data_IF_872218074752
#
_entry.id   IF_872218074752
#
_cell.length_a   1.000
_cell.length_b   1.000
_cell.length_c   1.000
_cell.angle_alpha   90.00
_cell.angle_beta   90.00
_cell.angle_gamma   90.00
#
_symmetry.space_group_name_H-M   'P 1'
#
loop_
_entity.id
_entity.type
_entity.pdbx_description
1 polymer ?
#
# COMPACT_ATOMS: atom_id res chain seq x y z
N UNK A 1 -8.86 -18.46 -20.69
CA UNK A 1 -8.02 -18.65 -19.49
C UNK A 1 -8.91 -18.19 -18.19
N UNK A 2 -9.64 -18.66 -17.65
CA UNK A 2 -9.56 -18.15 -15.81
C UNK A 2 -8.18 -19.03 -14.83
N UNK A 3 -8.49 -17.88 -13.72
CA UNK A 3 -7.14 -18.47 -12.99
C UNK A 3 -8.01 -18.73 -11.48
N UNK A 4 -7.12 -19.11 -10.76
CA UNK A 4 -6.94 -19.16 -9.07
C UNK A 4 -5.85 -19.35 -8.38
N UNK A 5 -5.73 -19.10 -7.41
CA UNK A 5 -4.93 -18.53 -6.46
C UNK A 5 -4.78 -19.10 -5.48
N UNK A 6 -3.97 -19.81 -4.94
CA UNK A 6 -3.56 -20.70 -3.58
C UNK A 6 -2.39 -19.81 -2.65
N UNK A 7 -2.43 -19.50 -1.38
CA UNK A 7 -1.70 -19.30 -0.69
C UNK A 7 -1.24 -20.18 0.67
N UNK A 8 -0.28 -20.71 0.78
CA UNK A 8 0.06 -21.41 1.59
C UNK A 8 0.99 -21.33 2.82
N UNK A 9 0.21 -21.53 4.28
CA UNK A 9 1.25 -21.20 5.10
C UNK A 9 0.37 -21.13 6.44
N UNK A 10 0.43 -21.91 7.31
CA UNK A 10 -0.08 -21.66 8.71
C UNK A 10 0.10 -20.95 9.40
N UNK A 11 0.90 -19.82 9.00
CA UNK A 11 0.73 -18.62 9.53
C UNK A 11 -0.27 -17.48 9.01
N UNK A 12 -0.67 -17.82 7.21
CA UNK A 12 -1.71 -17.08 6.51
C UNK A 12 -3.20 -17.68 7.55
N UNK A 13 -3.45 -19.42 7.56
CA UNK A 13 -4.50 -19.59 8.07
C UNK A 13 -5.01 -19.19 9.47
N UNK A 14 -3.83 -18.76 10.48
CA UNK A 14 -3.91 -18.42 11.98
C UNK A 14 -4.25 -17.24 11.60
N UNK A 15 -4.20 -16.05 10.67
CA UNK A 15 -4.00 -15.06 11.41
C UNK A 15 -3.02 -14.33 11.20
N UNK A 16 -1.76 -14.79 11.61
CA UNK A 16 -0.51 -14.04 11.99
C UNK A 16 0.36 -13.68 10.95
N UNK A 17 0.01 -13.46 9.81
CA UNK A 17 0.31 -12.81 8.76
C UNK A 17 -0.89 -12.74 7.38
N UNK A 18 -1.10 -11.58 6.84
CA UNK A 18 -2.12 -11.03 5.60
C UNK A 18 -1.60 -11.51 4.98
N UNK A 19 -2.44 -12.24 3.89
CA UNK A 19 -1.89 -12.58 2.49
C UNK A 19 -2.65 -11.73 1.67
N UNK A 20 -1.13 -11.12 1.47
CA UNK A 20 -1.06 -9.74 0.21
C UNK A 20 -0.35 -10.77 -1.11
N UNK A 21 -0.09 -11.91 -1.15
CA UNK A 21 0.51 -12.28 -2.41
C UNK A 21 -0.62 -12.65 -3.65
N UNK A 22 -1.38 -13.32 -3.36
CA UNK A 22 -2.67 -13.59 -3.92
C UNK A 22 -3.63 -12.19 -4.48
N UNK A 23 -3.36 -10.86 -3.41
CA UNK A 23 -4.04 -9.45 -3.65
C UNK A 23 -3.22 -9.11 -4.75
N UNK A 24 -1.71 -9.09 -5.10
CA UNK A 24 -0.89 -8.54 -5.98
C UNK A 24 -1.03 -9.10 -7.27
N UNK A 25 -1.09 -10.47 -7.17
CA UNK A 25 -1.66 -11.33 -8.47
C UNK A 25 -2.69 -11.75 -8.78
N UNK A 26 -3.86 -11.07 -8.00
CA UNK A 26 -4.90 -10.97 -9.09
C UNK A 26 -5.08 -9.52 -9.96
N UNK A 27 -4.06 -8.45 -9.24
CA UNK A 27 -3.97 -7.56 -10.09
C UNK A 27 -3.15 -7.51 -11.27
N UNK A 28 -2.18 -8.02 -11.58
CA UNK A 28 -1.35 -8.43 -12.63
C UNK A 28 -2.16 -9.50 -13.37
N UNK A 29 -2.56 -9.91 -12.78
CA UNK A 29 -3.66 -11.27 -14.11
C UNK A 29 -4.62 -9.93 -14.44
N UNK A 30 -5.25 -9.65 -13.91
CA UNK A 30 -6.22 -8.66 -14.68
C UNK A 30 -5.88 -7.31 -15.12
N UNK A 31 -4.93 -7.11 -15.52
CA UNK A 31 -3.84 -6.38 -15.77
C UNK A 31 -4.02 -7.16 -17.70
N UNK A 32 -3.96 -8.13 -17.76
CA UNK A 32 -3.86 -8.65 -18.88
C UNK A 32 -5.11 -9.75 -19.18
N UNK A 33 -6.52 -9.60 -18.29
CA UNK A 33 -7.33 -9.85 -18.82
C UNK A 33 -7.81 -11.34 -18.26
N UNK A 34 -7.37 -11.82 -17.13
CA UNK A 34 -7.36 -13.34 -16.47
C UNK A 34 -8.07 -12.87 -15.75
N UNK A 35 -9.24 -13.36 -15.25
CA UNK A 35 -10.29 -12.68 -14.30
C UNK A 35 -9.90 -14.13 -13.58
N UNK A 36 -9.35 -13.64 -11.93
CA UNK A 36 -9.37 -14.57 -10.95
C UNK A 36 -10.63 -15.00 -10.11
N UNK A 37 -11.41 -16.03 -10.27
CA UNK A 37 -12.10 -16.25 -9.35
C UNK A 37 -12.41 -17.07 -8.11
N UNK A 38 -11.08 -17.34 -7.66
CA UNK A 38 -10.91 -17.90 -6.55
C UNK A 38 -10.05 -17.67 -5.53
N UNK A 39 -9.51 -17.62 -4.59
CA UNK A 39 -8.51 -17.11 -3.59
C UNK A 39 -8.94 -18.56 -2.47
N UNK A 40 -7.85 -19.32 -2.54
CA UNK A 40 -7.77 -20.22 -1.30
C UNK A 40 -6.24 -20.21 -0.33
N UNK A 41 -6.58 -19.73 0.87
CA UNK A 41 -5.66 -20.00 1.70
C UNK A 41 -5.67 -21.59 2.57
N UNK A 42 -4.47 -22.13 2.86
CA UNK A 42 -4.16 -23.16 3.40
C UNK A 42 -3.33 -23.37 4.15
N UNK A 43 -3.31 -24.09 5.54
CA UNK A 43 -2.16 -24.62 5.90
C UNK A 43 -1.10 -25.42 5.83
N UNK A 44 -0.03 -26.07 6.04
CA UNK A 44 1.00 -27.25 5.28
C UNK A 44 0.42 -28.60 5.99
N UNK A 45 -0.64 -28.98 5.06
CA UNK A 45 -1.39 -30.29 5.40
C UNK A 45 -1.19 -30.98 3.99
N UNK A 46 -0.24 -31.83 4.29
CA UNK A 46 0.12 -32.46 2.47
C UNK A 46 -1.30 -33.05 2.18
N UNK A 47 -2.07 -33.77 2.87
CA UNK A 47 -3.16 -34.21 2.41
C UNK A 47 -4.45 -33.43 2.24
N UNK A 48 -4.91 -32.46 2.93
CA UNK A 48 -5.06 -31.04 2.54
C UNK A 48 -5.29 -30.27 1.53
N UNK A 49 -4.08 -30.27 1.53
CA UNK A 49 -3.25 -29.33 -0.15
C UNK A 49 -3.77 -30.49 -1.30
N UNK A 50 -3.52 -31.42 -1.21
CA UNK A 50 -3.91 -32.44 -2.90
C UNK A 50 -5.03 -32.00 -2.72
N UNK A 51 -6.05 -32.31 -1.89
CA UNK A 51 -7.33 -32.62 -2.20
C UNK A 51 -7.87 -31.27 -2.46
N UNK A 52 -7.26 -30.05 -1.93
CA UNK A 52 -7.42 -28.66 -2.53
C UNK A 52 -7.15 -28.50 -4.27
N UNK A 53 -5.84 -29.07 -4.73
CA UNK A 53 -4.95 -28.43 -5.21
C UNK A 53 -6.58 -29.47 -6.50
N UNK A 54 -6.70 -30.65 -6.54
CA UNK A 54 -7.26 -30.91 -7.31
C UNK A 54 -8.41 -30.69 -7.92
N UNK A 55 -9.77 -30.10 -6.63
CA UNK A 55 -10.78 -29.12 -6.66
C UNK A 55 -10.18 -27.99 -7.81
N UNK A 56 -8.99 -26.96 -7.50
CA UNK A 56 -8.71 -25.92 -8.51
C UNK A 56 -8.12 -26.55 -9.73
N UNK A 57 -7.79 -27.08 -9.80
CA UNK A 57 -7.73 -27.78 -11.03
C UNK A 57 -8.52 -28.62 -11.99
N UNK A 58 -9.27 -28.72 -11.55
CA UNK A 58 -10.74 -29.53 -12.46
C UNK A 58 -11.58 -27.98 -12.57
N UNK A 59 -11.61 -26.96 -11.64
CA UNK A 59 -12.06 -25.82 -12.17
C UNK A 59 -11.14 -24.87 -12.67
N UNK A 60 -10.52 -24.44 -12.97
CA UNK A 60 -9.30 -23.39 -13.51
C UNK A 60 -8.20 -24.00 -14.33
N UNK A 61 -8.27 -23.00 -15.72
CA UNK A 61 -7.50 -23.05 -16.99
C UNK A 61 -6.08 -22.93 -16.22
N UNK A 62 -5.65 -21.99 -15.13
CA UNK A 62 -4.29 -21.22 -14.14
C UNK A 62 -4.17 -21.72 -12.91
N UNK A 63 -3.77 -22.14 -11.80
CA UNK A 63 -3.33 -22.21 -11.09
C UNK A 63 -2.18 -21.72 -10.12
N UNK A 64 -2.25 -20.48 -9.94
CA UNK A 64 -1.05 -19.64 -9.29
C UNK A 64 -0.95 -20.34 -7.68
N UNK A 65 0.25 -20.85 -7.20
CA UNK A 65 0.25 -21.07 -5.92
C UNK A 65 1.89 -20.59 -5.37
N UNK A 66 1.86 -20.18 -4.32
CA UNK A 66 2.59 -19.04 -3.53
C UNK A 66 2.97 -19.98 -2.16
N UNK A 67 4.12 -20.55 -1.57
CA UNK A 67 4.38 -20.44 -0.01
C UNK A 67 4.61 -22.13 -0.42
N UNK A 68 5.52 -22.88 0.79
CA UNK A 68 5.74 -24.52 0.85
C UNK A 68 6.73 -24.41 -0.20
N UNK A 69 7.57 -23.93 -0.73
CA UNK A 69 8.66 -24.52 -1.04
C UNK A 69 10.18 -24.03 -0.42
N UNK A 70 10.27 -23.41 0.46
CA UNK A 70 11.54 -23.38 1.26
C UNK A 70 12.05 -24.88 1.80
N UNK A 71 13.28 -25.35 2.34
CA UNK A 71 14.02 -26.35 3.07
C UNK A 71 13.31 -27.01 4.14
N UNK A 72 12.35 -25.91 5.19
CA UNK A 72 11.56 -26.72 6.21
C UNK A 72 10.90 -28.01 6.00
N UNK A 73 10.75 -28.40 7.15
CA UNK A 73 9.22 -29.93 7.24
C UNK A 73 8.06 -29.62 6.86
N UNK A 74 7.65 -28.42 6.95
CA UNK A 74 6.32 -27.91 6.81
C UNK A 74 6.19 -27.42 5.26
N UNK A 75 7.37 -27.20 4.16
CA UNK A 75 7.27 -27.15 3.01
C UNK A 75 6.85 -28.13 2.30
N UNK A 76 6.02 -28.41 1.65
CA UNK A 76 5.23 -29.26 1.40
C UNK A 76 4.57 -29.41 0.22
N UNK A 77 4.49 -27.85 -0.57
CA UNK A 77 3.87 -27.59 -1.46
C UNK A 77 4.67 -28.75 -3.13
N UNK A 78 6.16 -29.08 -3.16
CA UNK A 78 6.45 -30.03 -4.00
C UNK A 78 5.89 -31.31 -3.88
N UNK A 79 5.75 -31.35 -2.94
CA UNK A 79 5.40 -33.28 -2.29
C UNK A 79 3.54 -33.37 -2.88
N UNK A 80 3.22 -32.21 -2.83
CA UNK A 80 1.47 -31.79 -2.85
C UNK A 80 1.56 -31.86 -4.45
N UNK A 81 1.57 -31.30 -5.22
CA UNK A 81 1.87 -31.05 -6.48
C UNK A 81 2.04 -32.49 -7.07
N UNK A 82 3.54 -33.07 -6.58
CA UNK A 82 4.09 -34.33 -6.96
C UNK A 82 2.93 -35.71 -7.18
N UNK A 83 2.14 -35.73 -5.54
CA UNK A 83 0.92 -36.31 -5.06
C UNK A 83 -0.36 -35.67 -5.89
N UNK A 84 -0.47 -34.46 -7.06
CA UNK A 84 -1.72 -33.90 -7.27
C UNK A 84 -1.57 -34.91 -8.84
N UNK A 85 -0.18 -34.74 -9.26
CA UNK A 85 -0.35 -35.35 -10.83
C UNK A 85 -0.25 -37.08 -10.96
N UNK A 86 0.29 -37.43 -9.94
CA UNK A 86 0.34 -38.83 -9.05
C UNK A 86 1.96 -39.08 -10.16
N UNK A 87 2.46 -38.52 -9.60
CA UNK A 87 4.45 -38.58 -10.20
C UNK A 87 5.64 -38.22 -8.92
N UNK A 88 6.56 -38.76 -8.84
CA UNK A 88 7.61 -39.04 -8.25
C UNK A 88 8.16 -37.55 -7.74
N UNK A 89 9.37 -37.16 -7.20
CA UNK A 89 9.67 -36.16 -7.32
C UNK A 89 11.04 -36.52 -7.72
N UNK A 90 11.85 -35.74 -8.42
CA UNK A 90 13.12 -36.05 -9.19
C UNK A 90 14.40 -35.13 -8.90
N UNK A 91 15.34 -35.32 -8.75
CA UNK A 91 16.53 -34.47 -8.39
C UNK A 91 16.82 -33.53 -9.99
N UNK A 92 16.84 -32.48 -9.99
CA UNK A 92 17.30 -31.29 -11.38
C UNK A 92 18.69 -30.96 -10.56
N UNK A 93 19.56 -31.58 -11.45
CA UNK A 93 21.02 -31.20 -11.14
C UNK A 93 21.55 -29.72 -11.58
N UNK A 94 21.11 -28.33 -12.44
CA UNK A 94 20.86 -27.79 -12.71
C UNK A 94 20.68 -26.70 -11.56
N UNK A 95 19.39 -27.11 -11.01
CA UNK A 95 18.53 -26.19 -9.81
C UNK A 95 19.73 -26.29 -8.36
N UNK A 96 20.24 -28.13 -8.42
CA UNK A 96 20.89 -27.99 -7.13
C UNK A 96 22.16 -27.12 -7.31
N UNK A 97 22.91 -26.90 -8.76
CA UNK A 97 24.06 -26.15 -8.39
C UNK A 97 24.13 -24.51 -8.27
N UNK A 98 23.28 -24.05 -8.98
CA UNK A 98 22.59 -22.74 -8.88
C UNK A 98 22.63 -22.76 -7.04
N UNK A 99 21.78 -23.48 -6.01
CA UNK A 99 21.29 -23.14 -5.10
C UNK A 99 22.64 -23.12 -3.92
N UNK A 100 23.71 -24.45 -4.64
CA UNK A 100 25.38 -24.50 -3.96
C UNK A 100 25.93 -23.10 -4.63
N UNK A 101 25.66 -22.68 -5.39
CA UNK A 101 26.72 -21.39 -6.08
C UNK A 101 26.22 -20.49 -4.91
N UNK A 102 24.71 -19.83 -4.33
CA UNK A 102 24.03 -19.04 -3.40
C UNK A 102 24.72 -18.69 -2.43
N UNK A 103 25.02 -20.13 -2.10
CA UNK A 103 25.83 -21.08 -0.56
C UNK A 103 26.85 -20.21 -0.18
N UNK A 104 27.99 -20.54 -1.71
CA UNK A 104 29.07 -20.40 -1.95
C UNK A 104 29.45 -18.91 -2.07
N UNK A 105 28.65 -17.78 -2.64
CA UNK A 105 28.92 -16.64 -2.49
C UNK A 105 28.18 -16.03 -1.40
N UNK A 106 28.02 -16.37 -0.59
CA UNK A 106 27.63 -16.08 0.57
C UNK A 106 28.21 -16.60 1.74
N UNK A 107 29.76 -17.00 1.36
CA UNK A 107 30.75 -17.52 2.06
C UNK A 107 30.09 -18.67 3.26
N UNK A 108 29.10 -19.73 2.94
CA UNK A 108 28.50 -20.48 4.21
C UNK A 108 28.57 -21.63 2.74
N UNK A 109 28.48 -23.06 3.98
CA UNK A 109 28.00 -24.42 3.44
C UNK A 109 26.85 -24.61 3.35
N UNK A 110 26.22 -25.07 2.30
CA UNK A 110 24.62 -25.42 2.58
C UNK A 110 24.60 -26.72 2.84
N UNK A 111 23.35 -25.97 4.07
CA UNK A 111 23.03 -27.24 4.12
C UNK A 111 22.02 -28.61 3.35
N UNK A 112 22.99 -30.16 3.79
CA UNK A 112 22.38 -31.50 3.14
C UNK A 112 20.41 -30.75 2.95
N UNK A 113 19.47 -30.75 3.58
CA UNK A 113 18.20 -30.73 3.35
C UNK A 113 18.24 -29.40 2.42
N UNK A 114 18.73 -28.33 1.81
CA UNK A 114 18.72 -27.45 0.85
C UNK A 114 18.50 -28.03 -0.40
N UNK A 115 19.23 -29.42 -0.33
CA UNK A 115 18.88 -30.10 -1.47
C UNK A 115 17.46 -30.42 -2.05
N UNK A 116 16.49 -30.65 -1.29
CA UNK A 116 15.10 -30.94 -1.54
C UNK A 116 14.63 -29.72 -2.27
N UNK A 117 14.73 -28.58 -2.35
CA UNK A 117 14.72 -27.20 -3.08
C UNK A 117 15.06 -27.71 -4.62
N UNK A 118 15.41 -28.60 -5.14
CA UNK A 118 16.13 -28.94 -6.22
C UNK A 118 15.26 -30.35 -6.18
N UNK A 119 14.14 -30.51 -5.76
CA UNK A 119 12.99 -31.97 -6.23
C UNK A 119 12.44 -31.61 -7.06
N UNK A 120 11.77 -31.97 -7.84
CA UNK A 120 10.98 -31.32 -8.55
C UNK A 120 9.87 -32.75 -8.94
N UNK A 121 8.29 -32.65 -9.26
CA UNK A 121 7.66 -33.40 -9.89
C UNK A 121 7.84 -33.90 -11.38
N UNK A 122 8.22 -35.25 -11.44
CA UNK A 122 8.88 -35.54 -12.40
C UNK A 122 7.88 -34.91 -14.08
N UNK A 123 8.22 -34.59 -15.05
CA UNK A 123 7.40 -33.55 -15.98
C UNK A 123 7.30 -32.46 -15.64
N UNK A 124 7.66 -31.50 -14.85
CA UNK A 124 7.41 -30.38 -14.05
C UNK A 124 8.69 -29.75 -15.05
N UNK A 125 8.77 -28.35 -14.95
CA UNK A 125 9.66 -27.23 -15.41
C UNK A 125 9.88 -26.76 -14.06
N UNK A 126 11.69 -26.29 -13.81
CA UNK A 126 12.07 -25.50 -12.68
C UNK A 126 11.67 -23.91 -13.21
N UNK A 127 11.39 -22.67 -12.73
CA UNK A 127 11.44 -21.54 -12.88
C UNK A 127 12.52 -20.99 -11.98
N UNK A 128 13.50 -20.31 -12.55
CA UNK A 128 14.44 -19.33 -12.05
C UNK A 128 14.16 -18.62 -10.35
N UNK A 129 15.14 -18.49 -9.99
CA UNK A 129 14.31 -17.77 -8.52
C UNK A 129 15.83 -17.10 -8.72
N UNK A 130 16.29 -15.55 -9.04
CA UNK A 130 17.40 -14.64 -8.68
C UNK A 130 17.42 -14.42 -7.59
N UNK A 131 16.77 -14.61 -6.69
CA UNK A 131 16.63 -13.48 -5.21
C UNK A 131 16.51 -14.71 -4.10
N UNK A 132 16.30 -16.27 -4.53
CA UNK A 132 16.33 -16.73 -3.41
C UNK A 132 17.07 -18.18 -3.64
N UNK A 133 16.46 -19.15 -2.78
CA UNK A 133 17.55 -20.29 -2.67
C UNK A 133 16.30 -21.28 -3.36
N UNK A 134 15.14 -20.93 -3.50
CA UNK A 134 13.71 -21.96 -4.13
C UNK A 134 13.46 -21.44 -5.23
N UNK A 135 13.58 -22.55 -6.34
CA UNK A 135 13.08 -22.30 -7.81
C UNK A 135 11.63 -22.58 -7.78
N UNK A 136 10.79 -21.89 -8.45
CA UNK A 136 9.03 -22.50 -8.56
C UNK A 136 9.62 -23.76 -9.81
N UNK A 137 8.13 -23.80 -9.84
CA UNK A 137 7.30 -25.39 -10.32
C UNK A 137 6.72 -25.22 -11.55
N UNK A 138 6.91 -25.34 -12.90
CA UNK A 138 5.75 -25.15 -13.85
C UNK A 138 5.00 -26.36 -14.36
N UNK A 139 4.32 -26.84 -14.04
CA UNK A 139 3.83 -28.23 -14.73
C UNK A 139 1.93 -28.10 -15.26
N UNK A 140 2.07 -29.30 -16.66
CA UNK A 140 0.57 -29.45 -17.60
C UNK A 140 0.24 -30.33 -15.97
N UNK A 141 -1.17 -29.88 -15.83
CA UNK A 141 -1.71 -31.38 -14.77
C UNK A 141 -3.14 -31.52 -15.36
N UNK A 142 -3.44 -33.20 -16.31
CA UNK A 142 -4.87 -33.20 -16.45
C UNK A 142 -6.05 -33.40 -15.90
N UNK A 143 -6.80 -32.80 -16.25
CA UNK A 143 -8.36 -32.39 -15.53
C UNK A 143 -9.22 -34.14 -15.60
N UNK A 144 -9.71 -33.93 -14.16
CA UNK A 144 -10.64 -35.31 -14.23
C UNK A 144 -11.74 -35.48 -14.99
N UNK A 145 -11.57 -35.76 -16.00
CA UNK A 145 -13.22 -36.80 -16.85
C UNK A 145 -12.42 -36.32 -17.91
N UNK A 146 -11.53 -35.49 -18.74
CA UNK A 146 -11.24 -35.02 -19.97
C UNK A 146 -9.90 -34.89 -20.73
N UNK A 147 -9.73 -34.10 -21.86
CA UNK A 147 -8.05 -34.64 -22.53
C UNK A 147 -7.94 -32.83 -22.13
N UNK A 148 -8.45 -32.17 -20.76
CA UNK A 148 -7.85 -31.03 -20.70
C UNK A 148 -7.38 -30.90 -19.76
N UNK A 149 -5.95 -29.59 -19.58
CA UNK A 149 -5.30 -29.36 -18.83
C UNK A 149 -5.03 -28.30 -17.73
N UNK A 150 -4.69 -28.16 -16.79
CA UNK A 150 -4.48 -27.02 -15.76
C UNK A 150 -2.99 -26.72 -15.95
N UNK A 151 -3.03 -25.88 -15.83
CA UNK A 151 -1.13 -24.86 -16.03
C UNK A 151 -0.90 -24.84 -14.46
N UNK A 152 -0.57 -25.47 -13.52
CA UNK A 152 0.05 -25.03 -12.12
C UNK A 152 1.27 -24.46 -12.15
N UNK A 153 1.49 -23.25 -11.79
CA UNK A 153 2.60 -22.69 -11.34
C UNK A 153 2.60 -22.41 -9.88
N UNK A 154 3.69 -22.77 -9.17
CA UNK A 154 4.45 -22.45 -7.87
C UNK A 154 5.14 -21.39 -7.86
N UNK A 155 5.31 -20.81 -6.93
CA UNK A 155 6.08 -19.96 -6.80
C UNK A 155 6.28 -19.50 -4.80
N UNK A 156 7.37 -18.92 -4.60
CA UNK A 156 8.15 -18.98 -3.04
C UNK A 156 6.71 -17.99 -2.32
N UNK A 157 6.90 -18.28 -1.22
CA UNK A 157 5.90 -17.38 -0.41
C UNK A 157 6.78 -15.71 0.06
N UNK A 158 7.63 -15.57 -0.04
CA UNK A 158 8.73 -14.57 0.23
C UNK A 158 7.67 -13.67 -0.77
N UNK A 159 7.21 -12.18 -0.69
CA UNK A 159 6.81 -11.09 -1.99
C UNK A 159 7.69 -11.23 -2.95
N UNK A 160 8.76 -10.84 -2.32
CA UNK A 160 9.82 -9.99 -3.33
C UNK A 160 10.49 -10.83 -4.04
N UNK A 161 10.77 -12.22 -3.76
CA UNK A 161 10.73 -13.67 -4.82
C UNK A 161 9.97 -14.11 -6.07
N UNK A 162 8.57 -13.91 -4.92
CA UNK A 162 7.43 -14.15 -6.25
C UNK A 162 7.47 -12.96 -6.92
N UNK A 163 6.96 -12.11 -6.69
CA UNK A 163 6.87 -10.84 -7.67
C UNK A 163 8.15 -10.93 -8.76
N UNK A 164 9.09 -11.08 -8.25
CA UNK A 164 9.88 -11.07 -9.68
C UNK A 164 9.86 -12.11 -10.31
N UNK A 165 9.65 -13.26 -9.92
CA UNK A 165 9.75 -14.86 -10.39
C UNK A 165 8.08 -14.46 -11.26
N UNK A 166 7.48 -13.93 -10.81
CA UNK A 166 6.05 -14.31 -11.84
C UNK A 166 6.53 -12.79 -13.03
N UNK A 167 7.08 -11.57 -12.82
CA UNK A 167 7.00 -10.43 -13.94
C UNK A 167 7.91 -11.04 -14.48
N UNK A 168 9.05 -11.88 -14.46
CA UNK A 168 10.04 -11.99 -15.59
C UNK A 168 9.66 -13.92 -16.39
N UNK A 169 9.12 -14.96 -15.69
CA UNK A 169 9.17 -15.94 -16.43
C UNK A 169 7.80 -16.56 -16.10
N UNK A 170 6.75 -15.84 -15.68
CA UNK A 170 5.45 -16.44 -15.41
C UNK A 170 4.55 -15.50 -16.60
N UNK A 171 4.62 -14.36 -16.24
CA UNK A 171 3.66 -13.37 -17.02
C UNK A 171 4.35 -13.45 -18.36
N UNK A 172 5.12 -13.10 -18.96
CA UNK A 172 5.47 -13.56 -20.74
C UNK A 172 4.74 -14.75 -21.15
N UNK A 173 5.19 -15.99 -20.13
CA UNK A 173 4.07 -17.30 -20.96
C UNK A 173 2.78 -17.09 -20.97
N UNK A 174 1.90 -15.82 -20.13
CA UNK A 174 0.48 -16.09 -20.34
C UNK A 174 0.02 -15.46 -21.45
N UNK A 175 -1.02 -15.72 -22.34
CA UNK A 175 -1.83 -15.35 -22.87
C UNK A 175 -3.28 -14.74 -22.64
N UNK A 176 -3.57 -13.47 -22.28
CA UNK A 176 -5.15 -12.65 -21.90
C UNK A 176 -5.97 -12.98 -22.88
N UNK A 177 -7.17 -12.63 -22.35
CA UNK A 177 -8.37 -13.02 -23.50
C UNK A 177 -8.12 -11.34 -24.21
N UNK A 178 -7.59 -10.99 -24.59
CA UNK A 178 -7.87 -9.67 -25.92
C UNK A 178 -8.26 -8.76 -24.78
N UNK A 179 -9.04 -9.05 -23.84
CA UNK A 179 -9.43 -7.82 -22.52
C UNK A 179 -8.66 -7.37 -21.96
N UNK A 180 -8.62 -6.51 -21.81
CA UNK A 180 -7.46 -5.40 -20.90
C UNK A 180 -8.20 -4.79 -19.55
N UNK A 181 -7.78 -5.17 -18.39
CA UNK A 181 -8.49 -3.98 -16.85
C UNK A 181 -7.10 -3.44 -16.70
N UNK A 182 -7.64 -2.01 -16.01
CA UNK A 182 -6.91 -1.11 -15.57
C UNK A 182 -6.91 -0.49 -14.69
N UNK A 183 -6.45 -0.35 -13.77
CA UNK A 183 -6.99 0.61 -12.22
C UNK A 183 -5.81 2.03 -12.19
N UNK A 184 -6.70 2.86 -11.92
CA UNK A 184 -6.15 4.41 -11.70
C UNK A 184 -6.79 4.43 -9.76
N UNK A 185 -6.01 5.37 -9.29
CA UNK A 185 -6.64 6.05 -7.95
C UNK A 185 -6.05 7.31 -8.07
N UNK A 186 -7.43 8.71 -7.47
CA UNK A 186 -7.31 9.86 -7.38
C UNK A 186 -7.60 9.99 -6.06
N UNK A 187 -6.67 10.25 -4.75
CA UNK A 187 -6.57 10.39 -3.77
C UNK A 187 -6.83 12.01 -3.02
N UNK A 188 -7.94 12.18 -2.39
CA UNK A 188 -8.32 13.21 -1.39
C UNK A 188 -8.22 13.56 -0.51
N UNK A 189 -8.48 14.69 0.09
CA UNK A 189 -8.26 14.59 1.69
C UNK A 189 -9.24 16.44 1.53
N UNK A 190 -10.10 16.09 2.82
CA UNK A 190 -10.97 17.05 3.19
C UNK A 190 -12.57 16.98 3.11
N UNK A 191 -12.75 15.92 2.45
CA UNK A 191 -14.28 15.54 2.02
C UNK A 191 -14.25 14.17 2.77
N UNK A 192 -15.42 14.15 3.36
CA UNK A 192 -16.26 13.02 3.45
C UNK A 192 -16.58 11.92 2.51
N UNK A 193 -17.10 10.98 2.82
CA UNK A 193 -17.37 9.83 2.17
C UNK A 193 -18.69 10.17 1.02
N UNK A 194 -19.64 10.23 1.99
CA UNK A 194 -20.75 10.54 1.49
C UNK A 194 -20.95 12.31 0.85
N UNK A 195 -20.59 12.60 0.69
CA UNK A 195 -20.23 13.95 0.68
C UNK A 195 -19.37 14.10 -1.34
N UNK A 196 -18.62 13.07 -1.16
CA UNK A 196 -17.86 12.72 -1.94
C UNK A 196 -18.95 12.07 -3.59
N UNK A 197 -19.48 11.17 -2.74
CA UNK A 197 -20.46 10.54 -3.08
C UNK A 197 -21.23 11.35 -4.00
N UNK A 198 -22.12 12.06 -3.76
CA UNK A 198 -22.87 13.31 -3.82
C UNK A 198 -22.52 14.09 -4.73
N UNK A 199 -20.76 14.43 -4.70
CA UNK A 199 -20.63 15.51 -5.54
C UNK A 199 -20.23 14.46 -6.89
N UNK A 200 -20.26 13.10 -6.76
CA UNK A 200 -19.42 12.72 -7.67
C UNK A 200 -20.56 12.34 -8.96
N UNK A 201 -21.95 12.12 -8.48
CA UNK A 201 -23.37 11.98 -8.72
C UNK A 201 -23.24 10.05 -9.60
N UNK A 202 -23.62 10.29 -10.97
CA UNK A 202 -23.41 9.27 -11.42
C UNK A 202 -22.23 8.88 -12.29
N UNK A 203 -21.08 9.24 -11.43
CA UNK A 203 -20.16 8.95 -11.97
C UNK A 203 -19.63 7.49 -11.12
N UNK A 204 -20.37 7.76 -10.10
CA UNK A 204 -20.37 6.03 -9.14
C UNK A 204 -21.51 4.84 -8.90
N UNK A 205 -22.40 5.28 -10.29
CA UNK A 205 -23.16 4.02 -10.56
C UNK A 205 -22.78 2.85 -10.96
N UNK A 206 -23.88 1.64 -10.29
CA UNK A 206 -23.64 0.46 -10.55
C UNK A 206 -23.12 0.09 -11.86
N UNK A 207 -22.59 -0.86 -12.68
CA UNK A 207 -22.34 -1.12 -13.79
C UNK A 207 -21.91 -0.33 -14.97
N UNK A 208 -21.49 1.36 -14.15
CA UNK A 208 -20.48 1.56 -15.03
C UNK A 208 -19.30 1.22 -15.82
N UNK A 209 -18.63 1.69 -16.98
CA UNK A 209 -17.16 1.19 -17.20
C UNK A 209 -16.68 2.37 -17.88
N UNK A 210 -15.97 3.54 -17.16
CA UNK A 210 -15.40 2.76 -16.16
C UNK A 210 -15.87 2.82 -15.01
N UNK A 211 -15.39 1.63 -13.76
CA UNK A 211 -16.50 1.59 -12.56
C UNK A 211 -15.39 2.91 -11.78
N UNK A 212 -16.49 3.84 -10.55
CA UNK A 212 -15.46 4.53 -9.66
C UNK A 212 -16.13 4.29 -8.71
N UNK A 213 -15.00 3.89 -7.47
CA UNK A 213 -15.39 3.07 -6.52
C UNK A 213 -14.77 4.27 -5.03
N UNK A 214 -15.50 3.81 -4.47
CA UNK A 214 -14.77 5.33 -3.38
C UNK A 214 -14.30 4.07 -1.82
N UNK A 215 -13.12 4.28 -1.48
CA UNK A 215 -12.72 3.94 -0.59
C UNK A 215 -12.06 4.96 0.57
N UNK A 216 -12.21 4.68 1.85
CA UNK A 216 -11.31 5.73 2.87
C UNK A 216 -10.40 4.93 3.43
N UNK A 217 -9.00 5.22 4.10
CA UNK A 217 -8.21 5.01 4.63
C UNK A 217 -7.27 5.64 5.26
N UNK A 218 -6.80 5.79 6.75
CA UNK A 218 -6.47 7.15 7.14
C UNK A 218 -6.85 8.24 6.93
N UNK A 219 -7.54 8.72 6.93
CA UNK A 219 -8.42 10.01 6.20
C UNK A 219 -8.21 9.90 5.03
N UNK A 220 -7.76 9.73 4.07
CA UNK A 220 -7.60 9.85 2.89
C UNK A 220 -9.12 8.90 2.36
N UNK A 221 -9.50 9.82 1.34
CA UNK A 221 -10.89 9.33 0.30
C UNK A 221 -9.97 8.76 -0.82
N UNK A 222 -9.95 7.59 -1.27
CA UNK A 222 -9.79 7.47 -3.04
C UNK A 222 -10.57 6.68 -3.98
N UNK A 223 -10.69 7.71 -4.57
CA UNK A 223 -11.45 7.26 -6.25
C UNK A 223 -10.67 6.00 -6.70
N UNK A 224 -10.92 4.62 -6.81
CA UNK A 224 -10.80 3.93 -7.39
C UNK A 224 -11.26 3.63 -8.56
N UNK A 225 -11.02 3.75 -10.18
CA UNK A 225 -11.30 3.76 -11.20
C UNK A 225 -10.64 2.67 -12.03
N UNK A 226 -11.59 1.62 -12.54
CA UNK A 226 -11.64 0.62 -13.28
C UNK A 226 -12.07 0.40 -13.98
N UNK A 227 -11.00 0.62 -15.06
CA UNK A 227 -11.58 0.68 -16.48
C UNK A 227 -11.58 -1.04 -17.26
N UNK A 228 -12.15 -0.95 -17.97
CA UNK A 228 -12.29 -2.69 -19.18
C UNK A 228 -12.37 -2.34 -20.53
N UNK A 229 -11.53 -2.91 -21.12
CA UNK A 229 -11.27 -2.96 -22.39
C UNK A 229 -10.62 -3.60 -23.47
N UNK A 230 -10.71 -3.49 -25.02
CA UNK A 230 -9.43 -4.50 -26.01
C UNK A 230 -8.17 -3.98 -26.11
N UNK A 231 -7.77 -3.08 -25.54
CA UNK A 231 -6.79 -2.47 -24.91
C UNK A 231 -6.30 -1.67 -24.11
N UNK A 232 -5.07 -1.24 -23.76
CA UNK A 232 -4.31 -0.36 -22.86
C UNK A 232 -5.06 0.94 -23.37
N UNK A 233 -5.04 1.32 -24.50
CA UNK A 233 -5.56 2.51 -25.13
C UNK A 233 -6.56 2.90 -24.68
N UNK A 234 -7.38 1.72 -25.09
CA UNK A 234 -8.88 1.87 -24.58
C UNK A 234 -9.23 2.20 -23.13
N UNK A 235 -8.42 1.50 -22.44
CA UNK A 235 -8.61 1.64 -20.58
C UNK A 235 -8.00 3.25 -20.35
N UNK A 236 -6.71 3.50 -20.92
CA UNK A 236 -6.47 4.86 -20.50
C UNK A 236 -7.66 6.15 -20.83
N UNK A 237 -8.01 6.06 -21.70
CA UNK A 237 -8.79 7.01 -22.52
C UNK A 237 -9.82 7.10 -21.62
N UNK A 238 -10.60 5.85 -21.31
CA UNK A 238 -11.51 5.67 -19.92
C UNK A 238 -11.29 6.56 -18.57
N UNK A 239 -10.32 5.53 -18.10
CA UNK A 239 -9.76 6.40 -16.93
C UNK A 239 -9.18 7.89 -16.76
N UNK A 240 -9.01 8.38 -18.27
CA UNK A 240 -8.55 9.66 -18.17
C UNK A 240 -9.67 11.24 -18.06
N UNK A 241 -10.67 9.89 -18.89
CA UNK A 241 -12.25 11.00 -18.43
C UNK A 241 -12.48 10.68 -17.67
N UNK A 242 -12.68 9.88 -16.87
CA UNK A 242 -13.56 9.82 -15.56
C UNK A 242 -12.34 10.56 -14.87
N UNK A 243 -11.15 10.35 -14.58
CA UNK A 243 -10.31 11.18 -13.41
C UNK A 243 -10.22 12.46 -13.59
N UNK A 244 -11.03 13.06 -14.93
CA UNK A 244 -10.81 14.34 -15.02
C UNK A 244 -12.35 15.05 -14.73
N UNK A 245 -13.53 14.01 -14.86
CA UNK A 245 -14.81 14.55 -14.05
C UNK A 245 -14.31 14.52 -12.68
N UNK A 246 -13.46 13.62 -11.89
CA UNK A 246 -13.53 13.58 -10.92
C UNK A 246 -12.78 14.72 -10.19
N UNK A 247 -11.93 15.38 -10.97
CA UNK A 247 -11.11 16.64 -11.28
C UNK A 247 -11.71 17.80 -10.81
N UNK A 248 -12.87 17.90 -11.18
CA UNK A 248 -13.71 18.66 -12.12
C UNK A 248 -14.61 18.66 -10.59
N UNK A 249 -15.13 18.13 -10.74
CA UNK A 249 -16.03 17.49 -9.05
C UNK A 249 -15.64 17.86 -7.68
N UNK A 250 -14.64 17.12 -7.44
CA UNK A 250 -13.87 17.31 -6.39
C UNK A 250 -13.25 18.13 -5.93
N UNK A 251 -12.35 19.31 -6.99
CA UNK A 251 -11.65 20.20 -6.77
C UNK A 251 -10.66 20.24 -5.92
N UNK A 252 -10.82 21.32 -5.21
CA UNK A 252 -9.38 21.31 -4.75
C UNK A 252 -9.32 20.07 -3.22
N UNK A 253 -9.94 19.03 -2.79
CA UNK A 253 -10.15 18.01 -2.11
C UNK A 253 -9.15 17.20 -2.71
N UNK A 254 -8.68 17.07 -4.33
CA UNK A 254 -8.04 15.86 -5.39
C UNK A 254 -6.74 16.75 -4.55
N UNK A 255 -5.62 16.10 -4.11
CA UNK A 255 -4.18 16.01 -3.81
C UNK A 255 -3.18 15.49 -4.97
N UNK A 256 -3.45 14.00 -4.90
CA UNK A 256 -2.51 13.19 -5.40
C UNK A 256 -3.29 11.71 -6.13
N UNK A 257 -2.57 11.04 -7.12
CA UNK A 257 -3.03 9.98 -7.62
C UNK A 257 -1.94 8.23 -7.12
N UNK A 258 -2.44 7.79 -7.71
CA UNK A 258 -1.86 6.01 -6.79
C UNK A 258 -1.23 6.38 -5.74
N UNK A 259 -0.27 6.13 -5.25
CA UNK A 259 0.55 6.27 -3.96
C UNK A 259 1.09 7.70 -3.40
N UNK A 260 0.65 8.60 -4.23
CA UNK A 260 0.92 9.86 -3.19
C UNK A 260 0.43 10.48 -2.49
N UNK A 261 0.70 10.57 -1.40
CA UNK A 261 0.50 11.32 -0.25
C UNK A 261 0.59 12.60 -0.01
N UNK A 262 -0.15 13.69 0.91
CA UNK A 262 0.33 14.83 1.18
C UNK A 262 1.43 15.11 0.93
N UNK A 263 1.94 14.79 1.54
CA UNK A 263 3.50 15.08 1.89
C UNK A 263 4.68 15.03 0.68
N UNK A 264 4.09 14.48 0.18
CA UNK A 264 4.81 13.98 -1.77
C UNK A 264 4.58 15.13 -2.32
N UNK A 265 3.39 15.53 -2.06
CA UNK A 265 2.95 17.06 -2.85
C UNK A 265 3.45 18.05 -2.48
N UNK A 266 3.59 18.14 -1.33
CA UNK A 266 3.95 19.42 -0.03
C UNK A 266 5.35 19.45 -1.01
N UNK A 267 6.56 18.71 -0.51
CA UNK A 267 7.89 18.35 -1.30
C UNK A 267 7.57 18.74 -2.51
N UNK A 268 7.30 18.47 -3.12
CA UNK A 268 7.41 18.27 -4.61
C UNK A 268 7.23 20.46 -4.77
N UNK A 269 5.97 20.90 -3.90
CA UNK A 269 5.92 22.11 -4.61
C UNK A 269 6.65 23.10 -3.88
N UNK A 270 7.32 22.93 -2.63
CA UNK A 270 8.34 23.59 -2.04
C UNK A 270 9.57 23.30 -2.88
N UNK A 271 9.80 22.59 -3.91
CA UNK A 271 11.38 22.25 -4.28
C UNK A 271 11.17 23.30 -5.92
N UNK A 272 9.85 22.93 -6.28
CA UNK A 272 9.61 23.62 -7.88
C UNK A 272 9.65 25.02 -7.39
N UNK A 273 9.34 25.71 -6.13
CA UNK A 273 9.10 26.97 -5.87
C UNK A 273 10.59 27.82 -5.15
N UNK A 274 11.55 26.48 -4.18
CA UNK A 274 12.49 27.16 -4.16
C UNK A 274 12.21 27.27 -3.09
N UNK A 275 10.91 26.94 -2.23
CA UNK A 275 10.73 27.45 -0.85
C UNK A 275 11.03 26.21 0.28
N UNK A 276 11.01 26.28 1.49
CA UNK A 276 11.56 26.13 2.90
C UNK A 276 10.51 26.06 4.06
N UNK A 277 10.97 24.96 4.55
CA UNK A 277 9.77 24.81 5.57
C UNK A 277 10.10 23.95 7.03
N UNK A 278 9.55 24.51 8.21
CA UNK A 278 9.86 23.68 9.29
C UNK A 278 8.95 23.55 10.07
N UNK A 279 8.99 22.50 11.30
CA UNK A 279 7.60 22.26 11.92
C UNK A 279 7.62 22.05 13.48
N UNK A 280 6.50 22.43 13.86
CA UNK A 280 6.41 22.01 15.46
C UNK A 280 5.63 21.58 16.09
N UNK A 281 5.89 20.42 16.36
CA UNK A 281 4.37 19.37 17.14
C UNK A 281 4.49 19.08 17.98
N UNK A 282 3.00 19.17 18.75
CA UNK A 282 3.17 18.66 20.25
C UNK A 282 2.59 17.40 20.41
N UNK A 283 0.84 17.37 19.61
CA UNK A 283 0.32 16.26 19.96
C UNK A 283 0.90 15.43 18.95
N UNK A 284 1.62 14.91 17.35
CA UNK A 284 1.43 14.18 16.85
C UNK A 284 2.85 13.70 17.11
N UNK A 285 3.51 14.05 17.80
CA UNK A 285 5.18 13.84 18.61
C UNK A 285 6.07 13.49 17.36
N UNK A 286 6.21 14.04 15.85
CA UNK A 286 7.48 13.60 15.01
C UNK A 286 6.78 13.33 14.04
N UNK A 287 5.64 13.00 14.05
CA UNK A 287 4.92 12.44 12.91
C UNK A 287 5.02 13.03 11.83
N UNK A 288 4.74 14.21 11.63
CA UNK A 288 5.07 15.00 10.65
C UNK A 288 6.48 15.21 9.77
N UNK A 289 7.12 15.81 10.57
CA UNK A 289 8.85 15.57 10.58
C UNK A 289 9.13 14.17 10.22
N UNK A 290 8.53 12.82 10.25
CA UNK A 290 8.81 11.68 9.86
C UNK A 290 8.18 11.90 8.53
N UNK A 291 6.92 12.10 8.67
CA UNK A 291 6.37 11.68 6.93
C UNK A 291 7.07 12.89 5.76
N UNK A 292 7.88 14.07 6.51
CA UNK A 292 8.46 14.43 5.25
C UNK A 292 9.95 14.18 4.61
N UNK A 293 10.50 13.88 5.97
CA UNK A 293 11.78 13.07 5.79
C UNK A 293 11.67 11.63 4.72
N UNK A 294 11.14 11.09 5.32
CA UNK A 294 10.42 10.06 3.77
C UNK A 294 10.42 9.95 2.22
N UNK A 295 9.92 11.26 2.14
CA UNK A 295 10.22 11.53 0.70
C UNK A 295 11.21 11.66 0.23
N UNK A 296 11.72 11.30 -1.02
CA UNK A 296 12.87 11.42 -1.89
C UNK A 296 12.81 12.93 -1.76
N UNK A 297 14.27 13.76 -1.80
CA UNK A 297 14.50 15.26 -1.80
C UNK A 297 13.76 16.23 -0.94
N UNK A 298 13.90 15.79 0.45
CA UNK A 298 13.34 16.60 1.07
C UNK A 298 14.27 17.48 1.43
N UNK A 299 15.84 17.38 1.62
CA UNK A 299 16.41 17.82 2.21
C UNK A 299 17.01 19.28 1.31
N UNK A 300 16.62 18.98 0.21
CA UNK A 300 16.37 20.90 -0.08
C UNK A 300 15.01 21.92 0.27
N UNK A 301 14.39 21.08 0.97
CA UNK A 301 13.38 22.46 1.17
C UNK A 301 12.90 22.14 2.97
N UNK A 302 12.64 21.02 3.47
CA UNK A 302 12.48 21.02 4.89
C UNK A 302 13.77 20.76 5.51
N UNK A 303 13.95 22.10 6.78
CA UNK A 303 15.14 22.63 7.32
C UNK A 303 15.23 21.99 8.85
N UNK A 304 14.29 21.13 8.81
CA UNK A 304 13.91 20.47 10.42
C UNK A 304 12.41 20.91 11.30
N UNK A 305 12.47 20.65 12.57
CA UNK A 305 11.45 21.04 13.35
C UNK A 305 11.60 20.64 14.79
N UNK A 306 10.90 20.99 15.86
CA UNK A 306 10.88 20.69 17.00
C UNK A 306 9.35 19.91 17.02
N UNK A 307 10.03 19.13 18.51
CA UNK A 307 8.94 18.35 19.05
C UNK A 307 8.50 18.96 20.54
N UNK A 308 7.63 19.68 20.98
CA UNK A 308 6.93 20.93 22.03
C UNK A 308 5.81 20.36 22.46
N UNK A 309 5.70 19.07 23.32
CA UNK A 309 4.40 18.42 24.27
C UNK A 309 4.04 19.08 25.28
N UNK A 310 4.89 20.05 25.73
CA UNK A 310 4.69 20.85 26.95
C UNK A 310 5.02 22.47 26.63
N UNK A 311 4.05 23.13 27.55
CA UNK A 311 3.68 24.26 27.64
C UNK A 311 5.63 24.83 28.07
N UNK A 312 6.13 24.32 29.08
CA UNK A 312 7.75 24.71 29.19
C UNK A 312 8.50 24.80 27.86
N UNK A 313 8.20 23.04 27.16
CA UNK A 313 9.09 23.23 25.99
C UNK A 313 8.39 24.28 24.67
N UNK A 314 7.12 24.58 25.03
CA UNK A 314 6.67 25.67 24.15
C UNK A 314 7.18 27.00 23.90
N UNK A 315 7.62 27.55 25.59
CA UNK A 315 7.80 28.70 25.82
C UNK A 315 9.82 28.56 25.65
N UNK A 316 10.20 27.53 26.21
CA UNK A 316 11.67 27.61 25.88
C UNK A 316 11.99 27.20 24.78
N UNK A 317 11.57 26.77 23.53
CA UNK A 317 11.89 26.50 22.68
C UNK A 317 11.47 27.12 21.57
N UNK A 318 10.63 27.93 21.64
CA UNK A 318 9.85 28.40 20.66
C UNK A 318 8.96 29.93 21.23
N UNK A 319 9.67 30.05 22.23
CA UNK A 319 9.16 31.52 22.82
C UNK A 319 7.81 31.58 22.48
N UNK A 320 7.18 30.76 22.96
CA UNK A 320 5.54 31.47 23.12
C UNK A 320 4.65 31.88 24.10
N UNK A 321 4.62 32.82 24.02
CA UNK A 321 4.15 34.00 25.39
C UNK A 321 3.09 32.55 26.55
N UNK A 322 3.74 32.75 27.67
CA UNK A 322 2.95 31.99 28.97
C UNK A 322 2.01 32.68 29.55
N UNK A 323 1.12 33.53 28.73
CA UNK A 323 0.29 34.17 29.44
C UNK A 323 -1.00 34.03 27.98
N UNK A 324 -0.57 33.68 26.72
CA UNK A 324 -1.13 33.12 25.68
C UNK A 324 -1.68 32.25 26.47
N UNK A 325 -0.57 31.18 26.23
CA UNK A 325 -0.69 29.71 27.05
C UNK A 325 -2.25 29.14 28.09
N UNK A 326 -2.01 30.52 28.85
CA UNK A 326 -2.82 30.87 29.94
C UNK A 326 -4.23 30.83 30.13
N UNK A 327 -4.50 32.16 28.81
CA UNK A 327 -6.06 32.66 28.22
C UNK A 327 -6.55 32.35 27.52
N UNK A 328 -5.59 31.60 26.62
CA UNK A 328 -6.45 30.68 25.56
C UNK A 328 -6.50 29.17 25.41
N UNK A 329 -5.46 28.72 26.06
CA UNK A 329 -5.19 27.20 26.01
C UNK A 329 -3.89 26.95 25.28
N UNK A 330 -3.62 25.61 25.61
CA UNK A 330 -2.45 25.18 25.12
C UNK A 330 -2.51 24.26 24.03
N UNK A 331 -3.93 24.09 23.53
CA UNK A 331 -4.83 23.66 22.42
C UNK A 331 -5.41 24.33 21.63
N UNK A 332 -4.95 25.89 21.29
CA UNK A 332 -6.34 26.61 20.60
C UNK A 332 -5.31 26.88 19.35
N UNK A 333 -6.12 27.72 18.20
CA UNK A 333 -5.89 28.56 17.19
C UNK A 333 -4.58 29.71 17.39
N UNK A 334 -4.67 30.39 18.40
CA UNK A 334 -4.09 31.22 19.20
C UNK A 334 -2.06 30.47 19.54
N UNK A 335 -2.69 29.48 20.16
CA UNK A 335 -1.42 28.57 20.72
C UNK A 335 -0.56 27.93 19.35
N UNK A 336 -1.59 27.44 18.19
CA UNK A 336 -1.16 26.95 17.20
C UNK A 336 -0.35 27.92 16.53
N UNK A 337 -0.86 29.52 16.35
CA UNK A 337 0.02 30.16 15.50
C UNK A 337 1.33 30.83 15.97
N UNK A 338 1.38 30.94 17.16
CA UNK A 338 2.54 31.05 18.70
C UNK A 338 3.83 30.05 18.23
N UNK A 339 3.28 28.54 18.29
CA UNK A 339 4.11 27.47 18.09
C UNK A 339 4.67 27.50 16.32
N UNK A 340 3.98 27.81 15.77
CA UNK A 340 4.32 28.20 13.91
C UNK A 340 5.13 29.26 14.24
N UNK A 341 5.16 30.64 14.18
CA UNK A 341 6.00 31.69 14.76
C UNK A 341 6.69 31.56 15.26
N UNK A 342 6.96 30.90 16.04
CA UNK A 342 8.27 30.87 17.00
C UNK A 342 9.23 29.94 15.87
N UNK A 343 8.74 28.79 15.56
CA UNK A 343 9.02 27.63 14.70
C UNK A 343 10.01 28.50 13.41
N UNK A 344 9.19 29.31 12.75
CA UNK A 344 9.51 29.80 11.69
C UNK A 344 10.75 31.20 11.96
N UNK A 345 10.68 31.65 12.89
CA UNK A 345 11.59 32.36 13.48
C UNK A 345 13.13 31.51 13.33
N UNK A 346 12.80 30.68 14.42
CA UNK A 346 14.27 29.79 15.20
C UNK A 346 14.80 29.18 13.92
N UNK A 347 14.23 28.41 13.10
CA UNK A 347 14.92 27.78 11.90
C UNK A 347 14.85 28.86 10.35
N UNK A 348 14.55 30.27 10.42
CA UNK A 348 14.34 30.90 9.33
C UNK A 348 13.94 30.39 7.87
N UNK A 349 13.11 29.63 7.84
CA UNK A 349 12.10 29.06 6.60
C UNK A 349 11.22 30.39 6.19
N UNK A 350 10.56 29.70 4.50
CA UNK A 350 9.65 30.22 4.18
C UNK A 350 8.71 30.40 5.07
N UNK A 351 8.22 28.82 5.71
CA UNK A 351 6.92 28.58 5.94
C UNK A 351 7.28 27.70 7.73
N UNK A 352 6.74 27.83 8.34
CA UNK A 352 6.49 26.53 9.54
C UNK A 352 4.70 25.83 9.70
N UNK A 353 4.92 25.26 10.07
CA UNK A 353 3.83 24.56 10.22
C UNK A 353 3.87 24.31 11.84
N UNK A 354 2.75 23.92 12.42
CA UNK A 354 2.20 23.72 13.84
C UNK A 354 1.25 22.92 14.23
N UNK A 355 1.36 22.06 15.26
CA UNK A 355 0.34 21.31 15.67
C UNK A 355 0.29 21.29 17.09
N UNK A 356 -1.16 21.66 17.81
CA UNK A 356 -1.35 21.68 19.10
C UNK A 356 -1.47 19.69 19.70
N UNK A 357 -1.73 20.30 20.69
CA UNK A 357 -1.93 18.14 21.25
C UNK A 357 -3.05 17.86 20.66
N UNK A 358 -2.81 16.68 20.68
CA UNK A 358 -4.27 15.66 20.17
C UNK A 358 -4.53 14.67 21.74
N UNK A 359 -5.20 15.58 22.08
CA UNK A 359 -6.03 14.83 23.18
C UNK A 359 -6.90 13.32 23.10
N UNK A 360 -6.54 12.54 24.12
CA UNK A 360 -7.18 11.29 23.77
C UNK A 360 -9.27 11.45 24.11
N UNK A 361 -9.35 10.88 23.24
CA UNK A 361 -10.95 10.75 23.64
C UNK A 361 -11.45 9.39 23.38
N UNK A 362 -12.29 8.94 24.36
CA UNK A 362 -13.57 7.76 24.60
C UNK A 362 -14.77 8.10 22.76
N UNK A 363 -14.17 6.83 21.89
CA UNK A 363 -14.67 6.74 20.49
C UNK A 363 -16.23 6.26 20.85
N UNK A 364 -16.44 5.58 22.05
CA UNK A 364 -17.87 5.19 22.67
C UNK A 364 -18.59 6.65 23.28
N UNK A 365 -17.75 7.82 24.20
CA UNK A 365 -18.43 8.87 24.26
C UNK A 365 -19.25 9.73 23.64
N UNK A 366 -20.47 9.87 22.83
CA UNK A 366 -21.04 11.13 21.84
C UNK A 366 -22.11 11.75 23.11
N UNK A 367 -21.46 11.99 24.60
CA UNK A 367 -21.86 12.79 25.66
C UNK A 367 -21.04 14.11 25.69
N UNK A 368 -19.48 13.55 25.61
CA UNK A 368 -18.86 14.65 26.18
C UNK A 368 -18.30 15.59 25.45
N UNK A 369 -17.73 16.50 25.42
CA UNK A 369 -16.98 17.80 25.02
C UNK A 369 -16.10 16.81 23.52
N UNK A 370 -16.43 16.92 22.15
CA UNK A 370 -15.72 16.65 21.12
C UNK A 370 -13.89 17.27 21.22
N UNK A 371 -12.99 16.44 21.31
CA UNK A 371 -11.94 16.83 21.39
C UNK A 371 -11.34 17.70 19.93
N UNK A 372 -10.70 19.22 19.68
CA UNK A 372 -10.13 19.62 19.00
C UNK A 372 -8.71 19.31 18.95
N UNK A 373 -8.04 19.24 17.52
CA UNK A 373 -6.74 19.51 17.20
C UNK A 373 -6.63 20.85 16.44
N UNK A 374 -5.76 21.59 16.89
CA UNK A 374 -5.42 23.14 15.58
C UNK A 374 -3.94 22.55 15.42
N UNK A 375 -3.87 23.13 14.00
CA UNK A 375 -3.02 23.39 13.07
C UNK A 375 -2.48 25.26 12.74
N UNK A 376 -1.92 25.59 12.37
CA UNK A 376 -1.57 26.82 11.84
C UNK A 376 0.05 26.60 10.92
N UNK A 377 -0.01 27.73 10.02
CA UNK A 377 0.75 27.76 8.82
C UNK A 377 1.21 29.51 8.94
N UNK A 378 2.76 29.52 9.71
CA UNK A 378 3.04 30.47 9.28
C UNK A 378 4.31 31.11 8.79
N UNK A 379 4.23 32.08 7.71
CA UNK A 379 4.87 32.57 6.63
C UNK A 379 5.32 34.29 6.56
N UNK A 380 5.59 34.95 5.88
CA UNK A 380 6.06 36.24 5.72
C UNK A 380 4.49 36.91 5.58
N UNK A 381 4.36 37.62 6.23
CA UNK A 381 2.64 38.04 5.86
C UNK A 381 1.46 37.24 5.61
N UNK A 382 1.72 35.62 6.54
CA UNK A 382 0.46 34.74 6.45
C UNK A 382 0.65 34.14 7.54
N UNK A 383 -0.40 33.93 8.21
CA UNK A 383 -0.43 33.57 9.45
C UNK A 383 -2.04 32.85 9.44
N UNK A 384 -2.02 31.49 8.76
CA UNK A 384 -3.54 30.84 8.62
C UNK A 384 -3.57 29.52 10.11
N UNK A 385 -4.89 29.09 10.41
CA UNK A 385 -4.96 28.43 11.66
C UNK A 385 -6.43 27.59 10.97
N UNK A 386 -6.32 26.34 11.03
CA UNK A 386 -7.46 25.21 10.89
C UNK A 386 -7.73 24.32 12.46
N UNK A 387 -8.81 24.01 12.54
CA UNK A 387 -9.26 23.26 13.44
C UNK A 387 -10.18 21.84 13.13
N UNK A 388 -9.68 20.80 13.76
CA UNK A 388 -10.74 19.56 13.05
C UNK A 388 -11.00 18.61 14.49
N UNK A 389 -12.49 18.66 14.57
CA UNK A 389 -12.70 17.10 15.73
C UNK A 389 -12.69 16.40 15.53
N UNK A 390 -11.84 15.88 16.54
CA UNK A 390 -11.32 14.30 16.83
C UNK A 390 -12.48 13.73 16.63
N UNK A 391 -12.78 13.01 16.56
CA UNK A 391 -14.05 11.75 16.03
C UNK A 391 -13.35 10.61 15.01
N UNK A 392 -14.35 9.48 16.00
CA UNK A 392 -13.74 8.15 15.37
C UNK A 392 -12.61 7.66 16.09
N UNK A 393 -11.99 6.52 15.08
CA UNK A 393 -10.91 5.70 15.59
C UNK A 393 -9.40 6.82 15.99
N UNK A 394 -9.24 6.93 17.74
CA UNK A 394 -8.03 7.41 17.78
C UNK A 394 -6.82 7.50 16.85
N UNK A 395 -6.68 5.76 16.42
CA UNK A 395 -5.55 5.59 16.09
C UNK A 395 -5.24 6.50 15.14
N UNK A 396 -6.02 7.26 14.44
CA UNK A 396 -5.93 8.06 13.23
C UNK A 396 -5.77 9.28 13.36
N UNK A 397 -6.23 9.88 14.55
CA UNK A 397 -6.41 11.18 15.07
C UNK A 397 -4.92 11.87 14.68
N UNK A 398 -3.92 11.66 15.49
CA UNK A 398 -2.54 12.14 14.50
C UNK A 398 -2.01 11.59 13.09
N UNK A 399 -2.56 11.19 12.66
CA UNK A 399 -2.29 10.77 10.73
C UNK A 399 -3.21 12.32 10.15
N UNK A 400 -4.45 12.34 10.53
CA UNK A 400 -5.31 12.93 10.12
C UNK A 400 -4.69 14.84 10.56
N UNK A 401 -4.27 15.03 11.87
CA UNK A 401 -3.73 16.31 12.40
C UNK A 401 -2.79 16.43 11.28
N UNK A 402 -1.55 15.68 11.01
CA UNK A 402 -0.49 15.79 10.16
C UNK A 402 -0.88 16.29 8.73
N UNK A 403 -1.88 15.32 8.23
CA UNK A 403 -2.21 15.92 6.83
C UNK A 403 -3.06 17.00 6.56
N UNK A 404 -4.07 17.31 7.84
CA UNK A 404 -4.80 19.00 7.62
C UNK A 404 -3.17 20.12 7.69
N UNK A 405 -2.21 19.61 8.21
CA UNK A 405 -1.44 20.85 8.36
C UNK A 405 -0.95 20.51 7.03
N UNK A 406 -0.29 19.72 6.48
CA UNK A 406 0.26 19.46 4.90
C UNK A 406 -0.88 20.32 4.22
N UNK A 407 -2.12 19.70 4.44
CA UNK A 407 -2.73 20.08 3.06
C UNK A 407 -3.08 22.05 3.57
N UNK A 408 -2.97 22.19 4.66
CA UNK A 408 -2.99 23.90 4.67
C UNK A 408 -1.64 24.72 3.83
N UNK A 409 -1.12 23.59 4.14
CA UNK A 409 0.51 24.12 3.23
C UNK A 409 0.07 24.22 1.45
N UNK A 410 -0.19 23.02 1.15
CA UNK A 410 -0.50 22.74 0.01
C UNK A 410 -1.40 23.55 -1.18
N UNK A 411 -2.81 23.97 -0.38
CA UNK A 411 -3.35 24.79 -0.85
C UNK A 411 -3.08 26.35 -0.88
N UNK A 412 -2.10 26.93 0.46
CA UNK A 412 -1.34 28.28 0.16
C UNK A 412 -0.45 27.67 -0.90
N UNK A 413 0.38 26.56 -1.33
CA UNK A 413 1.31 26.70 -2.28
C UNK A 413 0.67 27.14 -3.67
N UNK A 414 -0.74 26.49 -3.67
CA UNK A 414 -1.39 26.42 -5.23
C UNK A 414 -2.60 27.59 -5.29
N UNK A 415 -2.34 28.63 -4.07
CA UNK A 415 -3.10 29.96 -3.95
C UNK A 415 -4.56 29.62 -4.75
N UNK A 416 -4.61 28.29 -3.40
CA UNK A 416 -6.37 28.07 -3.56
C UNK A 416 -6.91 28.45 -2.24
N UNK A 417 -7.88 29.76 -2.04
CA UNK A 417 -8.53 30.26 -1.06
C UNK A 417 -8.96 29.24 -0.26
#
# INVERSE_FOLDING_TARGET
MQAEIIAIGSELTTGAKLDTNSQWLSRELSAIGIPVRYHVTMADDLEAMIAAFRTSVDRSELVLITGGIGPTLDDLTRQAVAGLADVELVLHEPSLEIIKSMFVRRKREMPERNAIQAMFPRGSEPISNPRGSAPGISMQVQRTGGDAFCRVIVMPGVPSEMKRMFEQEVLPGLSGSGRVIRHARINCFGVGESAAEEMLGELTARDRDPEVGITVHEATITMRITAHGNSEAECQRKISEAGQTVREKLGEFVFGVEDEELEHIVVRLLRERGLTLATAESGTGGLLAHRLTDVAGFEGCYLGGVVVPTDAAKREMLEVDGDLLKQAGSISAEAAAAMAGGCHRQFGTDFALAITECPWFDPDDSTGETPIVYVALVGDGIAESASHAMVGDPAIAKSRAAKMALNLLRLKLLEID
#
